data_IF_947600987275
#
_entry.id   IF_947600987275
#
_cell.length_a   1.000
_cell.length_b   1.000
_cell.length_c   1.000
_cell.angle_alpha   90.00
_cell.angle_beta   90.00
_cell.angle_gamma   90.00
#
_symmetry.space_group_name_H-M   'P 1'
#
loop_
_entity.id
_entity.type
_entity.pdbx_description
1 polymer ?
#
# COMPACT_ATOMS: atom_id res chain seq x y z
N UNK A 1 -16.98 17.35 -0.41
CA UNK A 1 -17.99 17.01 -1.52
C UNK A 1 -17.69 15.36 -0.98
N UNK A 2 -19.03 15.35 -0.99
CA UNK A 2 -19.60 13.50 -0.83
C UNK A 2 -20.34 13.34 -2.20
N UNK A 3 -20.04 12.11 -3.00
CA UNK A 3 -20.86 11.90 -4.34
C UNK A 3 -21.58 11.19 -3.63
N UNK A 4 -22.80 11.26 -4.01
CA UNK A 4 -23.74 10.07 -3.89
C UNK A 4 -24.82 8.96 -5.26
N UNK A 5 -23.29 9.24 -6.61
CA UNK A 5 -24.09 8.90 -7.59
C UNK A 5 -23.26 7.50 -8.16
N UNK A 6 -22.83 6.66 -7.08
CA UNK A 6 -22.39 5.23 -7.01
C UNK A 6 -22.86 5.01 -5.46
N UNK A 7 -23.13 3.94 -5.68
CA UNK A 7 -22.79 3.27 -4.23
C UNK A 7 -21.34 3.04 -3.37
N UNK A 8 -21.42 3.39 -2.14
CA UNK A 8 -19.86 3.22 -1.43
C UNK A 8 -20.01 1.61 -0.93
N UNK A 9 -20.25 0.65 -0.76
CA UNK A 9 -19.89 -0.65 -0.24
C UNK A 9 -19.13 -0.80 0.87
N UNK A 10 -19.29 -1.58 1.87
CA UNK A 10 -18.54 -2.00 3.06
C UNK A 10 -18.40 -3.17 3.50
N UNK A 11 -17.66 -3.60 3.38
CA UNK A 11 -16.80 -4.87 3.96
C UNK A 11 -17.94 -4.81 5.50
N UNK A 12 -18.24 -6.23 5.77
CA UNK A 12 -19.02 -6.00 7.23
C UNK A 12 -17.10 -6.55 8.19
N UNK A 13 -17.08 -5.86 9.18
CA UNK A 13 -16.18 -6.06 9.94
C UNK A 13 -16.48 -7.35 10.92
N UNK A 14 -15.37 -8.19 10.45
CA UNK A 14 -15.45 -9.89 11.29
C UNK A 14 -14.46 -9.85 11.64
N UNK A 15 -13.99 -10.74 12.70
CA UNK A 15 -12.90 -11.48 13.39
C UNK A 15 -12.94 -12.31 12.80
N UNK A 16 -12.10 -12.48 12.13
CA UNK A 16 -11.30 -13.70 11.18
C UNK A 16 -10.84 -14.96 12.25
N UNK A 17 -11.04 -16.01 12.43
CA UNK A 17 -9.88 -17.10 13.25
C UNK A 17 -8.89 -17.29 12.68
N UNK A 18 -8.00 -17.47 13.89
CA UNK A 18 -6.08 -17.19 14.21
C UNK A 18 -6.10 -16.71 14.86
N UNK A 19 -4.73 -16.74 15.53
CA UNK A 19 -3.64 -16.16 16.56
C UNK A 19 -3.45 -14.77 16.03
N UNK A 20 -3.58 -14.18 17.30
CA UNK A 20 -2.76 -12.39 17.16
C UNK A 20 -2.01 -12.60 18.04
N UNK A 21 -0.81 -12.06 17.74
CA UNK A 21 0.15 -12.22 18.62
C UNK A 21 0.66 -10.62 18.38
N UNK A 22 0.84 -10.53 19.86
CA UNK A 22 1.12 -8.27 19.83
C UNK A 22 2.81 -8.45 20.10
N UNK A 23 3.04 -7.45 18.75
CA UNK A 23 4.23 -7.16 18.95
C UNK A 23 5.40 -5.69 19.44
N UNK A 24 6.12 -5.57 19.63
CA UNK A 24 7.05 -4.37 20.01
C UNK A 24 6.27 -2.53 19.21
N UNK A 25 6.20 -2.91 18.02
CA UNK A 25 4.98 -2.57 17.00
C UNK A 25 3.81 -3.11 16.23
N UNK A 26 3.19 -2.85 17.13
CA UNK A 26 1.76 -3.54 16.13
C UNK A 26 1.15 -4.92 16.10
N UNK A 27 0.78 -5.81 15.61
CA UNK A 27 0.00 -7.13 15.82
C UNK A 27 0.24 -7.68 14.84
N UNK A 28 0.85 -9.05 14.70
CA UNK A 28 0.70 -10.08 13.62
C UNK A 28 -0.60 -10.82 14.02
N UNK A 29 -0.90 -11.30 12.97
CA UNK A 29 -2.20 -12.04 12.99
C UNK A 29 -1.88 -13.30 12.11
N UNK A 30 -1.84 -14.28 12.22
CA UNK A 30 -1.50 -15.51 11.61
C UNK A 30 -3.48 -16.79 11.69
N UNK A 31 -3.38 -16.23 10.24
CA UNK A 31 -5.48 -16.58 10.14
C UNK A 31 -4.89 -19.21 10.56
N UNK A 32 -5.79 -19.74 10.95
CA UNK A 32 -6.29 -20.48 11.58
C UNK A 32 -6.05 -21.67 10.53
N UNK A 33 -6.00 -21.41 9.17
CA UNK A 33 -6.12 -22.24 7.80
C UNK A 33 -4.34 -22.24 7.62
N UNK A 34 -3.45 -21.15 8.26
CA UNK A 34 -2.19 -21.64 7.63
C UNK A 34 -1.45 -22.46 8.94
N UNK A 35 -1.46 -23.64 8.20
CA UNK A 35 -0.45 -24.55 9.02
C UNK A 35 0.84 -24.96 8.71
N UNK A 36 1.55 -24.37 8.01
CA UNK A 36 2.93 -24.28 8.14
C UNK A 36 3.94 -23.63 8.35
N UNK A 37 5.03 -24.34 9.15
CA UNK A 37 5.92 -23.46 9.89
C UNK A 37 7.14 -22.79 8.50
N UNK A 38 7.13 -23.01 7.53
CA UNK A 38 7.73 -22.26 6.24
C UNK A 38 6.99 -22.23 5.50
N UNK A 39 7.58 -21.18 4.69
CA UNK A 39 7.18 -20.83 3.19
C UNK A 39 5.73 -19.67 3.53
N UNK A 40 5.99 -19.03 4.43
CA UNK A 40 4.81 -18.47 4.94
C UNK A 40 4.91 -16.95 4.63
N UNK A 41 4.44 -16.20 3.70
CA UNK A 41 3.89 -14.77 3.17
C UNK A 41 4.12 -14.15 4.68
N UNK A 42 4.62 -13.29 4.77
CA UNK A 42 4.44 -11.81 5.59
C UNK A 42 4.06 -10.35 4.95
N UNK A 43 3.10 -9.66 5.35
CA UNK A 43 2.47 -8.58 4.82
C UNK A 43 2.28 -8.02 6.14
N UNK A 44 3.45 -6.62 5.95
CA UNK A 44 3.60 -5.86 6.77
C UNK A 44 2.08 -4.65 6.20
N UNK A 45 1.00 -3.87 6.93
CA UNK A 45 0.13 -3.29 6.62
C UNK A 45 0.06 -2.19 7.30
N UNK A 46 0.47 -0.95 6.94
CA UNK A 46 0.05 0.42 7.94
C UNK A 46 -1.11 0.81 7.54
N UNK A 47 -1.75 1.77 8.54
CA UNK A 47 -2.70 2.20 8.26
C UNK A 47 -4.31 1.83 7.92
N UNK A 48 -5.39 2.42 8.07
CA UNK A 48 -6.61 1.52 7.76
C UNK A 48 -6.71 0.49 8.72
N UNK A 49 -6.42 0.75 10.18
CA UNK A 49 -6.95 -0.41 11.43
C UNK A 49 -6.73 -1.97 11.06
N UNK A 50 -6.95 -2.30 12.15
CA UNK A 50 -6.39 -4.24 12.01
C UNK A 50 -7.45 -5.19 11.33
N UNK A 51 -8.75 -5.06 11.70
CA UNK A 51 -9.58 -6.28 11.02
C UNK A 51 -9.59 -6.33 9.78
N UNK A 52 -9.19 -5.12 8.79
CA UNK A 52 -9.35 -5.52 7.00
C UNK A 52 -8.61 -6.18 6.63
N UNK A 53 -7.23 -5.73 7.07
CA UNK A 53 -5.95 -6.49 6.53
C UNK A 53 -6.05 -8.14 7.02
N UNK A 54 -6.48 -8.23 8.34
CA UNK A 54 -6.83 -9.64 8.61
C UNK A 54 -8.00 -10.30 7.87
N UNK A 55 -9.29 -9.62 7.42
CA UNK A 55 -9.83 -10.13 6.90
C UNK A 55 -9.63 -10.71 5.31
N UNK A 56 -8.52 -9.65 4.87
CA UNK A 56 -8.32 -9.71 3.01
C UNK A 56 -7.12 -11.23 3.50
N UNK A 57 -6.17 -10.95 3.53
CA UNK A 57 -5.55 -11.76 3.85
C UNK A 57 -5.70 -13.28 4.62
N UNK A 58 -6.87 -13.61 5.40
CA UNK A 58 -8.27 -14.44 5.83
C UNK A 58 -8.31 -15.39 4.28
N UNK A 59 -8.03 -14.68 2.90
CA UNK A 59 -8.74 -15.37 2.00
C UNK A 59 -7.52 -15.44 1.25
N UNK A 60 -6.18 -15.19 1.66
CA UNK A 60 -5.24 -15.75 0.78
C UNK A 60 -4.48 -17.33 1.15
N UNK A 61 -3.80 -18.00 -0.13
CA UNK A 61 -3.29 -19.25 0.80
C UNK A 61 -1.74 -18.39 1.55
N UNK A 62 -1.38 -19.18 2.18
CA UNK A 62 -0.38 -19.56 3.31
C UNK A 62 0.16 -17.64 3.52
N UNK A 63 -0.45 -16.84 4.02
CA UNK A 63 -0.35 -15.27 4.27
C UNK A 63 -0.33 -14.75 5.67
N UNK A 64 0.54 -14.27 6.49
CA UNK A 64 0.43 -13.59 7.74
C UNK A 64 -0.14 -12.47 7.54
N UNK A 65 -0.38 -11.18 8.49
CA UNK A 65 0.11 -9.99 8.39
C UNK A 65 0.22 -9.60 9.85
N UNK A 66 1.23 -8.59 9.69
CA UNK A 66 1.76 -7.59 10.69
C UNK A 66 0.62 -5.80 10.30
N UNK A 67 -0.38 -6.18 11.27
CA UNK A 67 -0.52 -4.73 11.36
C UNK A 67 -0.29 -3.32 12.22
N UNK A 68 0.04 -2.51 11.73
CA UNK A 68 0.66 -0.74 12.39
C UNK A 68 -0.15 0.17 12.34
N UNK A 69 -0.75 0.32 13.11
CA UNK A 69 -1.51 1.97 13.65
C UNK A 69 -0.19 3.13 14.26
N UNK A 70 -0.04 4.11 13.48
CA UNK A 70 0.27 5.90 13.87
C UNK A 70 -0.40 6.68 13.59
N UNK A 71 -1.77 6.70 13.47
CA UNK A 71 -2.15 7.90 14.06
C UNK A 71 -2.71 8.37 12.31
N UNK A 72 -2.86 9.67 12.55
CA UNK A 72 -2.87 10.52 10.68
C UNK A 72 -1.50 10.93 10.65
N UNK A 73 -1.81 11.40 9.40
CA UNK A 73 -0.48 11.72 8.63
C UNK A 73 1.31 10.78 8.62
N UNK A 74 1.29 10.59 7.11
CA UNK A 74 2.52 9.71 6.90
C UNK A 74 3.51 10.36 7.25
N UNK A 75 4.16 11.22 8.41
CA UNK A 75 5.26 11.74 9.11
C UNK A 75 5.31 10.58 9.78
N UNK A 76 3.68 10.19 10.87
CA UNK A 76 3.91 9.67 11.82
C UNK A 76 4.49 8.27 11.99
N UNK A 77 3.95 7.72 10.16
CA UNK A 77 4.44 6.47 10.34
C UNK A 77 6.21 6.05 9.61
N UNK A 78 6.44 7.45 9.33
CA UNK A 78 7.71 7.37 8.43
C UNK A 78 8.93 7.65 9.79
N UNK A 79 8.43 8.16 11.04
CA UNK A 79 9.24 8.18 12.18
C UNK A 79 9.18 6.98 13.09
N UNK A 80 8.31 5.87 12.45
CA UNK A 80 8.77 4.34 12.91
C UNK A 80 9.69 3.22 12.46
N UNK A 81 10.04 3.95 11.69
CA UNK A 81 11.10 3.11 10.76
C UNK A 81 12.38 4.38 10.28
N UNK A 82 12.59 5.40 11.27
CA UNK A 82 14.09 6.18 11.06
C UNK A 82 15.33 5.26 11.46
N UNK A 83 14.93 4.24 12.53
CA UNK A 83 15.89 3.27 12.39
C UNK A 83 15.88 1.95 11.60
N UNK A 84 16.99 2.00 10.80
CA UNK A 84 16.63 0.82 9.94
C UNK A 84 16.52 -0.68 10.10
N UNK A 85 17.34 -0.97 11.52
CA UNK A 85 17.36 -2.31 12.14
C UNK A 85 15.74 -2.23 12.66
N UNK A 86 15.20 -1.78 13.05
CA UNK A 86 13.51 -2.06 13.47
C UNK A 86 12.63 -2.86 12.65
N UNK A 87 12.84 -2.47 11.38
CA UNK A 87 12.38 -3.90 10.19
C UNK A 87 12.59 -5.05 10.59
N UNK A 88 13.74 -5.04 10.50
CA UNK A 88 14.39 -6.42 10.88
C UNK A 88 13.99 -7.15 12.14
N UNK A 89 14.43 -6.50 12.79
CA UNK A 89 13.96 -6.82 14.68
C UNK A 89 12.38 -7.56 14.88
N UNK A 90 11.47 -6.87 13.69
CA UNK A 90 9.56 -7.17 13.95
C UNK A 90 9.78 -8.06 13.11
N UNK A 91 10.64 -8.20 12.10
CA UNK A 91 10.39 -9.63 11.78
C UNK A 91 10.98 -10.75 12.50
N UNK A 92 11.74 -10.69 12.71
CA UNK A 92 12.59 -11.69 13.99
C UNK A 92 11.72 -11.74 14.74
N UNK A 93 10.97 -10.88 15.66
CA UNK A 93 10.09 -10.83 16.62
C UNK A 93 8.95 -11.84 16.47
N UNK A 94 8.36 -11.38 15.05
CA UNK A 94 7.27 -12.39 14.57
C UNK A 94 7.73 -13.71 14.53
N UNK A 95 8.68 -13.89 13.98
CA UNK A 95 9.33 -15.74 13.63
C UNK A 95 9.23 -15.82 15.18
N UNK A 96 10.08 -15.17 16.24
CA UNK A 96 9.93 -16.27 17.67
C UNK A 96 8.73 -16.38 17.83
N UNK A 97 7.94 -15.05 18.22
CA UNK A 97 6.31 -15.48 18.47
C UNK A 97 5.50 -16.58 18.17
N UNK A 98 5.49 -16.85 16.63
CA UNK A 98 4.92 -17.45 16.03
C UNK A 98 5.15 -19.07 15.75
N UNK A 99 6.51 -19.03 15.95
CA UNK A 99 7.28 -20.12 15.73
C UNK A 99 7.08 -20.36 14.10
N UNK A 100 7.07 -19.17 13.26
CA UNK A 100 6.94 -19.65 11.80
C UNK A 100 8.17 -18.77 11.48
N UNK A 101 9.02 -19.24 10.27
CA UNK A 101 9.75 -18.61 9.50
C UNK A 101 9.30 -17.88 7.73
N UNK A 102 9.31 -17.04 7.61
CA UNK A 102 8.53 -16.12 6.85
C UNK A 102 9.61 -15.97 4.98
N UNK A 103 9.39 -16.61 4.54
CA UNK A 103 10.14 -16.78 3.19
C UNK A 103 9.88 -15.33 2.26
N UNK A 104 8.81 -14.85 2.15
CA UNK A 104 8.77 -13.63 1.24
C UNK A 104 8.09 -12.53 2.38
N UNK A 105 8.56 -11.52 1.89
CA UNK A 105 7.99 -10.16 2.85
C UNK A 105 7.62 -9.55 1.83
N UNK A 106 6.17 -8.88 2.13
CA UNK A 106 5.92 -7.79 1.22
C UNK A 106 4.93 -6.59 2.01
N UNK A 107 4.86 -5.60 1.20
CA UNK A 107 4.60 -4.42 2.38
C UNK A 107 3.51 -3.73 1.49
N UNK A 108 2.69 -2.97 2.21
CA UNK A 108 0.89 -2.79 1.96
C UNK A 108 0.89 -1.15 2.98
N UNK A 109 0.13 -0.54 2.54
CA UNK A 109 0.20 0.73 3.20
C UNK A 109 -1.38 1.73 2.36
N UNK A 110 -2.01 1.76 2.87
CA UNK A 110 -3.40 2.83 2.68
C UNK A 110 -3.16 4.26 3.13
N UNK A 111 -3.08 5.58 2.18
CA UNK A 111 -3.53 6.77 3.04
C UNK A 111 -2.02 7.09 2.73
N UNK A 112 -1.73 7.70 5.09
CA UNK A 112 -1.01 8.15 5.05
C UNK A 112 0.64 6.64 6.13
N UNK A 113 -0.67 5.48 5.90
CA UNK A 113 0.33 4.37 6.10
C UNK A 113 1.55 4.40 4.62
N UNK A 114 1.56 4.82 3.29
CA UNK A 114 2.75 4.56 2.48
C UNK A 114 4.15 5.09 3.04
N UNK A 115 3.64 6.15 4.18
CA UNK A 115 5.02 6.97 4.50
C UNK A 115 6.21 5.81 5.07
N UNK A 116 5.51 4.50 5.85
CA UNK A 116 5.64 3.96 6.64
C UNK A 116 6.93 2.79 5.16
N UNK A 117 6.26 2.32 4.35
CA UNK A 117 6.62 2.13 3.24
C UNK A 117 7.85 2.64 2.19
N UNK A 118 7.59 4.17 2.19
CA UNK A 118 8.69 5.03 1.52
C UNK A 118 10.22 4.81 2.32
N UNK A 119 9.75 4.97 3.79
CA UNK A 119 11.03 4.76 4.73
C UNK A 119 12.14 3.44 5.00
N UNK A 120 10.91 2.26 4.61
CA UNK A 120 11.44 1.17 5.21
C UNK A 120 12.23 0.50 3.85
N UNK A 121 11.67 1.36 2.90
CA UNK A 121 12.89 0.62 1.05
C UNK A 121 13.72 1.73 1.08
N UNK A 122 13.78 3.02 1.72
CA UNK A 122 15.30 3.86 1.79
C UNK A 122 16.47 2.98 2.20
N UNK A 123 15.87 1.78 3.36
CA UNK A 123 17.13 1.12 3.42
C UNK A 123 17.45 0.00 2.65
N UNK A 124 18.88 -0.30 2.14
CA UNK A 124 19.15 -1.21 0.96
C UNK A 124 18.66 -2.58 1.41
N UNK A 125 19.08 -3.23 3.03
CA UNK A 125 19.06 -4.94 3.12
C UNK A 125 17.53 -4.69 3.21
N UNK A 126 16.53 -3.83 3.54
CA UNK A 126 15.00 -4.19 3.53
C UNK A 126 14.61 -4.32 2.46
N UNK A 127 15.20 -2.89 1.39
CA UNK A 127 14.57 -3.16 0.09
C UNK A 127 14.92 -4.53 -0.37
N UNK A 128 16.33 -5.01 -0.38
CA UNK A 128 16.44 -6.36 -1.07
C UNK A 128 15.92 -7.29 -0.78
N UNK A 129 15.20 -7.34 0.61
CA UNK A 129 14.07 -8.17 1.60
C UNK A 129 12.61 -8.17 0.66
N UNK A 130 12.48 -6.89 0.31
CA UNK A 130 10.69 -6.50 -0.13
C UNK A 130 10.71 -7.02 -1.67
N UNK A 131 10.01 -8.08 -1.54
CA UNK A 131 9.46 -8.55 -2.65
C UNK A 131 8.19 -8.09 -3.55
N UNK A 132 7.11 -7.38 -2.73
CA UNK A 132 6.42 -6.97 -3.38
C UNK A 132 5.76 -6.00 -2.52
N UNK A 133 5.07 -4.49 -3.10
CA UNK A 133 4.82 -4.02 -2.61
C UNK A 133 3.27 -3.11 -3.23
N UNK A 134 1.87 -2.81 -1.96
CA UNK A 134 1.22 -2.61 -2.37
C UNK A 134 0.79 -1.05 -1.76
N UNK A 135 0.94 0.34 -2.67
CA UNK A 135 0.37 1.70 -2.56
C UNK A 135 -1.06 1.87 -2.83
N UNK A 136 -1.67 2.12 -1.45
CA UNK A 136 -3.62 2.53 -1.86
C UNK A 136 -3.41 3.78 -1.66
N UNK A 137 -3.98 4.42 -2.54
CA UNK A 137 -4.27 5.83 -2.67
C UNK A 137 -3.73 7.10 -1.47
N UNK A 138 -2.29 6.73 -1.46
CA UNK A 138 -1.76 7.32 -0.70
C UNK A 138 -0.12 7.57 -0.77
N UNK A 139 0.48 7.44 -2.12
CA UNK A 139 1.91 8.25 -2.71
C UNK A 139 1.42 9.50 -2.85
N UNK A 140 2.13 10.08 -1.79
CA UNK A 140 2.14 11.88 -1.68
C UNK A 140 3.63 12.31 -1.28
N UNK A 141 3.54 13.60 -1.71
CA UNK A 141 4.69 14.63 -1.31
C UNK A 141 4.60 16.19 -1.24
N UNK A 142 5.14 16.80 -0.88
CA UNK A 142 5.37 17.95 -0.68
C UNK A 142 5.09 19.20 -2.48
N UNK A 143 4.59 20.41 -2.40
CA UNK A 143 4.39 21.13 -3.41
C UNK A 143 6.13 21.84 -3.01
N UNK A 144 6.48 22.32 -4.22
CA UNK A 144 7.73 23.02 -4.16
C UNK A 144 7.52 24.56 -3.42
N UNK A 145 6.70 24.70 -3.94
CA UNK A 145 5.70 26.76 -3.25
C UNK A 145 5.14 26.10 -2.04
N UNK A 146 5.08 25.23 -1.19
CA UNK A 146 3.70 24.91 -0.84
C UNK A 146 2.11 25.03 -1.28
N UNK A 147 2.08 24.93 -2.46
CA UNK A 147 0.78 25.12 -2.47
C UNK A 147 0.52 24.84 -4.07
N UNK A 148 -0.34 24.28 -4.33
CA UNK A 148 -0.91 23.46 -5.89
C UNK A 148 -0.36 24.77 -6.87
N UNK A 149 -0.47 24.33 -8.11
CA UNK A 149 -0.38 25.25 -8.89
C UNK A 149 -2.23 25.64 -9.91
N UNK A 150 -2.23 26.90 -10.56
CA UNK A 150 -3.26 26.96 -11.51
C UNK A 150 -3.47 26.06 -12.33
N UNK A 151 -3.09 24.70 -12.48
CA UNK A 151 -2.82 24.49 -13.61
C UNK A 151 -2.09 22.84 -13.20
N UNK A 152 -0.91 22.82 -13.55
CA UNK A 152 -0.35 21.79 -13.48
C UNK A 152 0.67 22.41 -11.75
N UNK A 153 0.99 21.51 -10.71
CA UNK A 153 1.94 21.77 -9.88
C UNK A 153 3.25 21.32 -9.86
N UNK A 154 3.82 22.11 -9.03
CA UNK A 154 5.21 21.90 -9.33
C UNK A 154 5.19 21.02 -7.73
N UNK A 155 5.92 19.80 -7.88
CA UNK A 155 5.86 19.05 -6.80
C UNK A 155 7.31 18.62 -6.09
N UNK A 156 7.57 18.05 -4.96
CA UNK A 156 8.55 18.02 -4.48
C UNK A 156 9.17 16.37 -5.04
N UNK A 157 10.33 15.86 -5.39
CA UNK A 157 10.51 14.52 -5.92
C UNK A 157 11.34 13.92 -5.00
N UNK A 158 12.13 13.81 -4.27
CA UNK A 158 12.86 13.28 -3.58
C UNK A 158 12.18 11.77 -2.99
N UNK A 159 11.08 12.53 -1.87
CA UNK A 159 9.89 11.77 -1.22
C UNK A 159 9.48 10.55 -2.71
N UNK A 160 9.93 10.28 -3.89
CA UNK A 160 9.38 9.61 -4.98
C UNK A 160 10.44 8.85 -5.40
N UNK A 161 11.65 9.13 -5.29
CA UNK A 161 12.68 8.47 -5.84
C UNK A 161 13.03 6.94 -5.63
N UNK A 162 12.04 6.45 -4.19
CA UNK A 162 12.04 5.19 -4.28
C UNK A 162 11.21 4.23 -4.52
N UNK A 163 9.91 5.17 -5.02
CA UNK A 163 8.84 4.65 -6.07
C UNK A 163 9.48 4.70 -7.34
N UNK A 164 10.46 5.24 -7.64
CA UNK A 164 10.94 5.73 -9.16
C UNK A 164 11.76 4.14 -9.72
N UNK A 165 12.93 4.05 -8.37
CA UNK A 165 13.45 2.57 -8.43
C UNK A 165 12.45 1.48 -8.30
N UNK A 166 11.65 1.38 -7.45
CA UNK A 166 10.65 0.14 -6.79
C UNK A 166 10.26 -0.09 -8.29
N UNK A 167 9.79 0.85 -9.44
CA UNK A 167 9.10 0.59 -10.37
C UNK A 167 9.76 0.25 -11.83
N UNK A 168 10.92 0.57 -11.90
CA UNK A 168 12.12 0.00 -12.66
C UNK A 168 12.91 -1.26 -12.00
N UNK A 169 12.54 -1.86 -10.64
CA UNK A 169 12.65 -3.04 -10.69
C UNK A 169 11.54 -4.08 -11.11
N UNK A 170 10.10 -3.40 -10.96
CA UNK A 170 9.28 -3.91 -10.93
C UNK A 170 8.71 -4.25 -12.43
N UNK A 171 9.63 -3.33 -13.72
CA UNK A 171 9.12 -3.38 -15.10
C UNK A 171 9.92 -4.10 -15.28
N UNK A 172 11.10 -4.99 -14.85
CA UNK A 172 12.40 -5.53 -15.37
C UNK A 172 12.13 -7.05 -14.25
N UNK A 173 10.59 -7.08 -13.93
CA UNK A 173 9.70 -8.93 -13.56
C UNK A 173 10.89 -8.85 -12.05
N UNK A 174 11.67 -8.29 -11.47
CA UNK A 174 12.49 -8.34 -9.89
C UNK A 174 11.69 -8.29 -8.67
N UNK A 175 10.61 -7.34 -8.70
CA UNK A 175 9.81 -7.15 -7.81
C UNK A 175 8.39 -6.85 -8.48
N UNK A 176 7.23 -6.98 -7.44
CA UNK A 176 5.96 -6.51 -8.15
C UNK A 176 5.70 -5.20 -7.26
N UNK A 177 4.62 -4.42 -8.33
CA UNK A 177 4.65 -3.12 -7.38
C UNK A 177 3.18 -2.63 -8.39
N UNK A 178 2.31 -2.55 -7.15
CA UNK A 178 0.84 -1.90 -7.20
C UNK A 178 0.68 -0.36 -7.05
N UNK A 179 0.45 0.25 -7.71
CA UNK A 179 -0.12 1.46 -7.43
C UNK A 179 -1.57 1.84 -7.44
N UNK A 180 -2.31 2.09 -6.52
CA UNK A 180 -3.86 2.63 -6.55
C UNK A 180 -3.39 4.59 -6.86
N UNK A 181 -4.22 4.93 -7.43
CA UNK A 181 -5.00 6.72 -6.63
C UNK A 181 -5.83 6.80 -7.08
N UNK A 182 -6.83 7.71 -6.67
CA UNK A 182 -7.92 8.10 -6.63
C UNK A 182 -8.01 9.62 -7.25
N UNK A 183 -8.79 10.67 -7.60
CA UNK A 183 -9.06 11.92 -8.08
C UNK A 183 -8.98 12.82 -6.57
N UNK A 184 -8.75 12.13 -5.54
CA UNK A 184 -8.90 13.31 -4.15
C UNK A 184 -7.52 14.24 -4.17
N UNK A 185 -8.39 15.28 -4.57
CA UNK A 185 -7.48 16.38 -4.31
C UNK A 185 -7.28 16.88 -2.92
N UNK A 186 -6.21 16.81 -1.53
CA UNK A 186 -5.47 17.29 -0.43
C UNK A 186 -5.48 18.82 -0.54
N UNK A 187 -5.17 19.48 -1.38
CA UNK A 187 -5.11 21.05 -1.54
C UNK A 187 -3.71 21.14 -0.67
N UNK A 188 -3.63 20.87 0.19
CA UNK A 188 -2.15 21.16 1.08
C UNK A 188 -0.92 20.34 0.71
N UNK A 189 -0.82 19.54 0.30
CA UNK A 189 0.22 18.84 -0.44
C UNK A 189 -0.10 17.59 -2.09
N UNK A 190 0.60 17.11 -2.63
CA UNK A 190 0.46 16.89 -3.79
C UNK A 190 -0.64 15.71 -3.86
N UNK A 191 -1.32 15.85 -5.04
CA UNK A 191 -2.69 14.31 -4.85
C UNK A 191 -1.88 13.03 -5.14
N UNK A 192 -2.82 12.28 -4.68
CA UNK A 192 -1.96 10.57 -5.57
C UNK A 192 -2.10 10.72 -6.79
N UNK A 193 -3.08 11.34 -7.40
CA UNK A 193 -2.90 11.57 -9.19
C UNK A 193 -1.64 12.18 -9.78
N UNK A 194 -1.67 13.28 -9.09
CA UNK A 194 -0.20 13.92 -9.35
C UNK A 194 0.94 13.17 -9.18
N UNK A 195 1.14 12.72 -8.23
CA UNK A 195 2.84 12.05 -7.82
C UNK A 195 2.39 10.41 -9.11
N UNK A 196 1.30 10.03 -9.41
CA UNK A 196 1.02 8.89 -10.08
C UNK A 196 1.63 9.43 -11.80
N UNK A 197 1.37 10.75 -12.00
CA UNK A 197 1.31 11.05 -12.78
C UNK A 197 3.08 11.28 -13.15
N UNK A 198 3.49 11.98 -12.57
CA UNK A 198 4.82 12.11 -12.41
C UNK A 198 5.65 10.79 -12.28
N UNK A 199 5.66 9.83 -11.72
CA UNK A 199 6.07 8.35 -11.58
C UNK A 199 5.95 8.04 -13.15
N UNK A 200 4.62 8.11 -13.96
CA UNK A 200 4.45 7.29 -15.31
C UNK A 200 5.47 8.18 -15.99
N UNK A 201 5.41 9.43 -16.12
CA UNK A 201 6.01 10.22 -17.14
C UNK A 201 7.92 9.82 -17.00
N UNK A 202 8.22 9.54 -15.65
CA UNK A 202 9.35 9.32 -15.43
C UNK A 202 10.30 8.02 -15.93
N UNK A 203 8.84 6.97 -16.01
CA UNK A 203 9.22 5.86 -16.30
C UNK A 203 8.87 5.81 -17.90
N UNK A 204 8.52 7.12 -18.47
CA UNK A 204 8.32 6.87 -20.03
C UNK A 204 7.22 6.26 -20.43
N UNK A 205 5.96 6.04 -19.36
CA UNK A 205 4.93 5.20 -19.76
C UNK A 205 3.21 6.30 -19.77
N UNK A 206 2.68 5.78 -20.63
CA UNK A 206 1.33 6.57 -20.74
C UNK A 206 0.36 5.69 -19.90
N UNK A 207 -0.78 6.31 -19.25
CA UNK A 207 -1.98 6.07 -18.92
C UNK A 207 -2.96 5.55 -19.73
N UNK A 208 -3.32 4.71 -20.17
CA UNK A 208 -4.32 4.43 -20.95
C UNK A 208 -5.49 4.40 -20.15
N UNK A 209 -5.93 5.34 -20.96
CA UNK A 209 -7.91 4.82 -19.95
C UNK A 209 -8.38 4.24 -20.63
N UNK A 210 -9.95 3.78 -19.59
CA UNK A 210 -10.23 2.70 -19.20
C UNK A 210 -11.28 3.25 -18.51
N UNK A 211 -12.85 2.71 -18.96
CA UNK A 211 -13.63 2.90 -17.56
C UNK A 211 -14.67 1.60 -17.77
N UNK A 212 -14.89 0.99 -16.36
CA UNK A 212 -14.77 -0.02 -15.80
C UNK A 212 -15.09 0.07 -13.93
N UNK A 213 -15.80 -0.80 -14.35
CA UNK A 213 -15.92 -1.35 -12.18
C UNK A 213 -14.74 -1.96 -11.90
N UNK A 214 -14.13 -1.30 -10.86
CA UNK A 214 -13.18 -2.21 -10.13
C UNK A 214 -13.49 -2.67 -8.85
N UNK A 215 -12.89 -3.36 -8.01
CA UNK A 215 -13.62 -3.76 -6.70
C UNK A 215 -13.85 -2.69 -5.46
N UNK A 216 -15.06 -2.82 -4.80
CA UNK A 216 -15.94 -1.93 -3.79
C UNK A 216 -16.57 -0.91 -4.74
N UNK A 217 -17.37 -1.42 -6.02
CA UNK A 217 -17.93 -0.50 -6.99
C UNK A 217 -17.16 0.89 -7.49
N UNK A 218 -15.63 0.88 -7.22
CA UNK A 218 -15.17 1.94 -7.55
C UNK A 218 -15.05 1.75 -9.34
N UNK A 219 -14.85 3.44 -9.69
CA UNK A 219 -14.89 3.05 -11.21
C UNK A 219 -13.24 3.44 -11.65
N UNK A 220 -13.03 2.51 -11.93
CA UNK A 220 -11.46 2.51 -12.60
C UNK A 220 -11.53 3.91 -13.95
N UNK A 221 -10.39 4.51 -14.21
CA UNK A 221 -10.36 6.07 -15.10
C UNK A 221 -9.06 5.23 -16.08
N UNK A 222 -7.98 5.31 -15.13
CA UNK A 222 -6.31 4.57 -16.21
C UNK A 222 -6.04 2.70 -15.73
N UNK A 223 -5.17 2.31 -16.55
CA UNK A 223 -4.87 1.27 -16.25
C UNK A 223 -3.59 1.45 -17.00
N UNK A 224 -2.06 1.01 -16.11
CA UNK A 224 -0.92 0.70 -16.95
C UNK A 224 -0.01 -0.15 -16.21
N UNK A 225 0.49 -1.22 -17.35
CA UNK A 225 0.63 -2.14 -16.91
C UNK A 225 2.22 -2.88 -17.69
N UNK A 226 3.20 -2.76 -16.87
CA UNK A 226 4.85 -3.05 -17.69
C UNK A 226 5.16 -3.95 -16.52
N UNK A 227 5.80 -5.17 -16.90
CA UNK A 227 6.69 -6.43 -15.98
C UNK A 227 5.78 -6.42 -14.90
N UNK A 228 6.05 -6.59 -13.83
CA UNK A 228 5.18 -6.88 -11.91
C UNK A 228 4.51 -5.45 -11.76
N UNK A 229 4.93 -4.59 -12.80
CA UNK A 229 4.60 -2.75 -12.63
C UNK A 229 2.84 -3.35 -12.87
N UNK A 230 2.21 -2.67 -11.94
CA UNK A 230 0.39 -1.97 -12.22
C UNK A 230 -0.08 -0.79 -11.75
N UNK A 231 0.40 0.42 -12.60
CA UNK A 231 -0.77 1.52 -12.11
C UNK A 231 -2.16 1.44 -11.98
N UNK A 232 -3.30 2.06 -11.10
CA UNK A 232 -4.62 2.10 -11.58
C UNK A 232 -5.18 3.15 -11.13
N UNK A 233 -5.90 4.18 -12.09
CA UNK A 233 -6.42 5.33 -11.47
C UNK A 233 -8.00 5.23 -11.34
N UNK A 234 -8.91 6.19 -10.34
CA UNK A 234 -10.21 5.79 -9.97
C UNK A 234 -10.60 7.35 -9.86
N UNK A 235 -11.70 7.27 -10.43
CA UNK A 235 -12.49 8.65 -10.16
C UNK A 235 -12.93 8.74 -8.52
N UNK A 236 -13.02 10.01 -8.47
CA UNK A 236 -13.65 10.17 -6.82
C UNK A 236 -12.52 10.89 -6.51
N UNK A 237 -13.49 12.05 -5.62
CA UNK A 237 -12.38 13.31 -4.70
C UNK A 237 -13.49 13.76 -3.16
N UNK A 238 -14.02 12.35 -2.76
CA UNK A 238 -14.71 12.27 -1.32
C UNK A 238 -14.01 11.52 -0.68
N UNK A 239 -14.27 11.59 0.91
CA UNK A 239 -13.46 10.64 1.62
C UNK A 239 -14.29 8.91 1.81
N UNK A 240 -15.23 9.25 1.38
CA UNK A 240 -15.83 8.03 1.01
C UNK A 240 -15.12 6.65 -0.44
N UNK A 241 -15.05 7.96 -1.32
CA UNK A 241 -13.91 7.61 -2.49
C UNK A 241 -12.85 6.74 -1.81
N UNK A 242 -11.87 7.60 -1.39
CA UNK A 242 -10.86 6.92 -0.41
C UNK A 242 -10.54 5.68 0.36
N UNK A 243 -11.52 5.57 0.88
CA UNK A 243 -12.42 4.90 2.04
C UNK A 243 -12.27 3.47 1.33
N UNK A 244 -13.01 3.68 -0.23
CA UNK A 244 -13.24 2.38 -1.15
C UNK A 244 -11.99 1.70 -1.25
N UNK A 245 -11.37 2.06 -1.61
CA UNK A 245 -9.73 1.49 -2.14
C UNK A 245 -9.24 1.30 -1.07
N UNK A 246 -9.38 1.32 -0.07
CA UNK A 246 -8.90 0.48 1.45
C UNK A 246 -9.78 -0.56 1.14
N UNK A 247 -11.11 -0.51 1.42
CA UNK A 247 -11.94 -1.71 1.30
C UNK A 247 -11.85 -2.76 0.19
N UNK A 248 -11.34 -2.06 -1.00
CA UNK A 248 -10.67 -3.13 -2.05
C UNK A 248 -9.93 -3.46 -1.71
N UNK A 249 -8.70 -4.08 -0.72
CA UNK A 249 -7.92 -4.44 -0.28
C UNK A 249 -7.46 -6.08 -0.69
N UNK A 250 -8.68 -6.76 -0.28
CA UNK A 250 -9.14 -8.63 -0.83
C UNK A 250 -8.70 -8.26 -2.22
N UNK A 251 -9.28 -7.66 -2.83
CA UNK A 251 -9.07 -7.47 -4.63
C UNK A 251 -7.73 -7.34 -4.86
N UNK A 252 -7.02 -6.07 -4.49
CA UNK A 252 -5.73 -5.62 -4.72
C UNK A 252 -4.94 -6.81 -3.94
N UNK A 253 -4.85 -7.53 -2.89
CA UNK A 253 -4.06 -8.68 -2.67
C UNK A 253 -4.37 -9.57 -3.81
N UNK A 254 -5.53 -10.17 -4.21
CA UNK A 254 -5.48 -10.98 -5.37
C UNK A 254 -4.57 -10.26 -6.59
N UNK A 255 -4.47 -9.51 -7.07
CA UNK A 255 -3.51 -8.34 -7.88
C UNK A 255 -2.63 -8.71 -7.07
N UNK A 256 -1.96 -8.11 -6.33
CA UNK A 256 -0.45 -8.27 -5.48
C UNK A 256 0.26 -10.06 -6.14
N UNK A 257 -0.73 -10.97 -5.75
CA UNK A 257 0.17 -12.78 -6.10
C UNK A 257 -0.16 -12.88 -7.11
N UNK A 258 -0.55 -12.36 -8.33
CA UNK A 258 -0.59 -12.80 -9.42
C UNK A 258 0.98 -12.67 -10.08
#
# INVERSE_FOLDING_TARGET
MVEHTREHPRLTKTTPAGQRLPLELGTLFVPQRVTQKHGVRLLFFFHGGDWLPQLAISRQHNMAVVTVQAGAGSGSYTKLFTDPGRFSTLITEAEAKSGITFSEIDLGGWSAGCGALRQILNDPASYDRIHRVLCIDGVHTGYVNGKPGPLESQIETGNLDVWLRFGRDAMANKKRFIITHSEIFPGTFASTTETADYLLHEWSLKPHPVVRWGPMKTQMLSEVKSGGLLVVGFAGNSAPDHVDQLHSLPGYLTWLMK
#
